data_IF_021324400166
#
_entry.id   IF_021324400166
#
_cell.length_a   1.000
_cell.length_b   1.000
_cell.length_c   1.000
_cell.angle_alpha   90.00
_cell.angle_beta   90.00
_cell.angle_gamma   90.00
#
_symmetry.space_group_name_H-M   'P 1'
#
loop_
_entity.id
_entity.type
_entity.pdbx_description
1 polymer ?
#
# COMPACT_ATOMS: atom_id res chain seq x y z
N UNK A 1 -66.35 -23.64 -33.91
CA UNK A 1 -65.36 -22.86 -34.27
C UNK A 1 -64.92 -22.51 -33.55
N UNK A 2 -63.37 -22.45 -33.88
CA UNK A 2 -62.30 -22.27 -33.66
C UNK A 2 -61.37 -22.16 -31.75
N UNK A 3 -60.09 -22.61 -32.24
CA UNK A 3 -59.18 -23.13 -31.67
C UNK A 3 -58.57 -21.86 -30.98
N UNK A 4 -57.68 -21.85 -29.97
CA UNK A 4 -56.57 -21.27 -29.47
C UNK A 4 -56.17 -20.63 -27.60
N UNK A 5 -55.35 -20.77 -27.04
CA UNK A 5 -54.07 -21.50 -27.10
C UNK A 5 -53.26 -21.09 -25.60
N UNK A 6 -53.15 -22.15 -25.35
CA UNK A 6 -52.30 -22.54 -23.71
C UNK A 6 -50.39 -21.86 -24.82
N UNK A 7 -50.16 -20.75 -24.17
CA UNK A 7 -48.73 -20.55 -24.32
C UNK A 7 -48.46 -19.15 -23.40
N UNK A 8 -49.02 -19.06 -21.91
CA UNK A 8 -48.55 -17.86 -21.26
C UNK A 8 -47.28 -17.94 -19.93
N UNK A 9 -46.88 -19.39 -19.77
CA UNK A 9 -46.31 -19.43 -18.52
C UNK A 9 -45.00 -19.81 -19.12
N UNK A 10 -44.32 -20.16 -19.98
CA UNK A 10 -43.31 -21.15 -20.59
C UNK A 10 -42.03 -19.62 -21.10
N UNK A 11 -42.51 -18.45 -21.29
CA UNK A 11 -41.68 -17.59 -21.69
C UNK A 11 -40.89 -16.72 -20.64
N UNK A 12 -41.25 -16.84 -19.45
CA UNK A 12 -40.96 -15.55 -18.22
C UNK A 12 -39.70 -16.93 -17.24
N UNK A 13 -39.30 -17.67 -17.88
CA UNK A 13 -38.36 -18.71 -16.72
C UNK A 13 -37.10 -18.29 -17.69
N UNK A 14 -37.22 -18.69 -18.92
CA UNK A 14 -36.01 -18.46 -20.11
C UNK A 14 -34.73 -17.40 -19.95
N UNK A 15 -35.68 -16.10 -18.93
CA UNK A 15 -35.07 -14.68 -19.22
C UNK A 15 -34.33 -14.74 -18.15
N UNK A 16 -35.00 -15.34 -16.75
CA UNK A 16 -33.76 -14.85 -15.72
C UNK A 16 -32.77 -15.96 -15.75
N UNK A 17 -32.60 -16.46 -16.53
CA UNK A 17 -31.46 -17.55 -16.44
C UNK A 17 -30.27 -17.32 -16.92
N UNK A 18 -30.11 -16.35 -18.46
CA UNK A 18 -29.43 -15.71 -18.81
C UNK A 18 -28.55 -14.80 -18.41
N UNK A 19 -29.41 -13.83 -17.43
CA UNK A 19 -28.87 -12.75 -16.43
C UNK A 19 -27.36 -13.25 -15.55
N UNK A 20 -27.38 -14.67 -15.11
CA UNK A 20 -26.81 -15.39 -13.84
C UNK A 20 -25.23 -15.52 -14.34
N UNK A 21 -25.32 -15.58 -15.73
CA UNK A 21 -24.12 -16.01 -16.44
C UNK A 21 -22.50 -14.70 -16.55
N UNK A 22 -23.61 -13.77 -16.92
CA UNK A 22 -21.87 -12.72 -16.18
C UNK A 22 -21.47 -12.65 -15.35
N UNK A 23 -20.75 -13.49 -14.45
CA UNK A 23 -20.00 -13.61 -13.80
C UNK A 23 -18.45 -13.07 -14.29
N UNK A 24 -18.34 -11.64 -14.30
CA UNK A 24 -17.48 -11.24 -14.32
C UNK A 24 -16.38 -11.64 -13.67
N UNK A 25 -15.21 -12.83 -14.56
CA UNK A 25 -14.19 -13.08 -13.65
C UNK A 25 -13.36 -11.85 -13.22
N UNK A 26 -13.49 -11.39 -12.24
CA UNK A 26 -11.90 -10.06 -11.88
C UNK A 26 -11.01 -11.03 -12.48
N UNK A 27 -10.41 -10.96 -13.12
CA UNK A 27 -8.78 -11.50 -13.45
C UNK A 27 -8.11 -10.73 -12.15
N UNK A 28 -7.15 -11.40 -11.60
CA UNK A 28 -6.40 -10.61 -10.43
C UNK A 28 -5.41 -10.09 -11.11
N UNK A 29 -5.43 -8.53 -11.43
CA UNK A 29 -4.68 -7.66 -11.54
C UNK A 29 -2.83 -8.26 -10.88
N UNK A 30 -2.10 -8.80 -11.37
CA UNK A 30 -0.74 -8.62 -10.89
C UNK A 30 0.10 -7.57 -10.91
N UNK A 31 0.18 -6.35 -10.53
CA UNK A 31 1.29 -5.69 -10.40
C UNK A 31 2.64 -6.25 -10.82
N UNK A 32 3.08 -5.24 -11.92
CA UNK A 32 4.62 -5.42 -12.69
C UNK A 32 5.63 -5.68 -12.45
N UNK A 33 6.68 -6.70 -12.53
CA UNK A 33 7.65 -7.64 -11.74
C UNK A 33 8.74 -6.35 -12.21
N UNK A 34 8.76 -5.19 -12.91
CA UNK A 34 9.90 -4.46 -13.86
C UNK A 34 9.33 -3.16 -13.98
N UNK A 35 10.18 -2.00 -14.32
CA UNK A 35 10.23 -0.68 -14.11
C UNK A 35 10.51 -0.10 -13.00
N UNK A 36 11.30 -0.35 -12.10
CA UNK A 36 11.46 -0.15 -10.55
C UNK A 36 12.27 0.74 -11.44
N UNK A 37 12.71 2.12 -10.44
CA UNK A 37 13.55 3.33 -10.77
C UNK A 37 13.11 3.70 -11.51
N UNK A 38 11.88 3.48 -12.71
CA UNK A 38 12.08 4.33 -13.54
C UNK A 38 11.07 5.57 -13.40
N UNK A 39 11.43 6.93 -14.23
CA UNK A 39 10.20 8.07 -13.85
C UNK A 39 8.60 8.01 -14.34
N UNK A 40 8.26 6.91 -15.49
CA UNK A 40 7.45 6.68 -15.69
C UNK A 40 7.26 5.23 -16.13
N UNK A 41 6.92 4.26 -15.17
CA UNK A 41 7.09 3.23 -15.33
C UNK A 41 6.06 2.83 -16.66
N UNK A 42 5.72 1.85 -17.44
CA UNK A 42 4.33 1.16 -17.25
C UNK A 42 3.93 0.07 -16.35
N UNK A 43 2.93 0.88 -14.93
CA UNK A 43 2.88 -0.11 -14.11
C UNK A 43 1.03 1.46 -13.54
N UNK A 44 0.36 0.62 -13.02
CA UNK A 44 -1.04 1.42 -12.70
C UNK A 44 -0.28 2.45 -11.49
N UNK A 45 -0.86 4.14 -11.88
CA UNK A 45 -0.45 5.03 -10.74
C UNK A 45 -1.55 4.66 -10.06
N UNK A 46 -1.05 4.27 -8.61
CA UNK A 46 -2.23 3.77 -7.23
C UNK A 46 -2.20 5.28 -5.99
N UNK A 47 -1.46 6.18 -6.77
CA UNK A 47 -1.50 7.75 -5.81
C UNK A 47 -3.19 8.01 -4.95
N UNK A 48 -3.40 8.14 -3.84
CA UNK A 48 -4.79 8.79 -3.45
C UNK A 48 -3.85 10.42 -3.74
N UNK A 49 -3.02 10.92 -4.22
CA UNK A 49 -2.61 12.42 -3.84
C UNK A 49 -2.22 12.88 -5.02
N UNK A 50 -3.14 13.51 -5.71
CA UNK A 50 -2.76 14.12 -6.86
C UNK A 50 -1.68 15.68 -7.12
N UNK A 51 -0.53 15.01 -6.04
CA UNK A 51 0.92 15.79 -6.38
C UNK A 51 1.82 14.95 -6.28
N UNK A 52 1.35 13.55 -6.09
CA UNK A 52 2.38 12.26 -6.64
C UNK A 52 1.99 11.27 -6.95
N UNK A 53 2.65 10.49 -7.87
CA UNK A 53 2.80 8.79 -8.25
C UNK A 53 2.99 7.93 -7.70
N UNK A 54 1.94 6.65 -7.05
CA UNK A 54 2.97 5.94 -6.95
C UNK A 54 2.94 4.92 -7.42
N UNK A 55 3.77 3.79 -7.64
CA UNK A 55 3.95 2.75 -8.63
C UNK A 55 4.04 1.49 -7.17
N UNK A 56 3.49 0.19 -7.54
CA UNK A 56 3.28 -1.04 -6.78
C UNK A 56 3.89 -1.87 -8.10
N UNK A 57 5.17 -2.57 -7.65
CA UNK A 57 5.55 -3.35 -8.58
C UNK A 57 5.72 -4.66 -7.02
N UNK A 58 5.29 -6.03 -7.80
CA UNK A 58 5.35 -7.45 -7.25
C UNK A 58 6.44 -8.33 -7.66
N UNK A 59 7.27 -8.94 -6.79
CA UNK A 59 8.05 -9.99 -6.80
C UNK A 59 8.43 -11.04 -5.98
N UNK A 60 8.20 -12.09 -6.40
CA UNK A 60 8.72 -12.88 -5.29
C UNK A 60 7.90 -12.90 -4.16
N UNK A 61 6.03 -12.50 -4.28
CA UNK A 61 5.76 -12.10 -3.19
C UNK A 61 5.92 -10.91 -2.21
N UNK A 62 7.28 -9.90 -2.34
CA UNK A 62 7.75 -8.68 -1.96
C UNK A 62 6.53 -7.87 -2.91
N UNK A 63 5.91 -6.92 -2.11
CA UNK A 63 5.71 -5.32 -2.79
C UNK A 63 6.49 -4.55 -2.58
N UNK A 64 7.10 -3.85 -3.90
CA UNK A 64 7.57 -2.43 -4.18
C UNK A 64 6.97 -1.63 -4.64
N UNK A 65 7.27 -0.66 -3.23
CA UNK A 65 6.43 0.82 -3.83
C UNK A 65 7.20 1.66 -4.05
N UNK A 66 7.13 2.53 -4.85
CA UNK A 66 8.17 3.74 -5.54
C UNK A 66 7.17 4.74 -5.79
N UNK A 67 7.29 5.71 -5.21
CA UNK A 67 6.88 7.02 -5.61
C UNK A 67 7.58 8.39 -5.86
N UNK A 68 7.07 8.95 -6.99
CA UNK A 68 7.49 9.92 -7.71
C UNK A 68 7.01 11.31 -7.53
N UNK A 69 7.65 12.34 -7.64
CA UNK A 69 6.78 13.63 -8.11
C UNK A 69 6.42 13.37 -9.09
N UNK A 70 5.27 15.02 -9.60
CA UNK A 70 4.43 15.23 -11.29
C UNK A 70 5.83 15.15 -12.12
N UNK A 71 6.57 15.86 -12.01
CA UNK A 71 7.63 15.83 -13.18
C UNK A 71 8.19 14.33 -13.60
N UNK A 72 7.95 13.13 -13.03
CA UNK A 72 8.82 11.72 -12.70
C UNK A 72 9.99 11.48 -11.68
N UNK A 73 10.37 12.52 -11.14
CA UNK A 73 11.49 12.33 -10.26
C UNK A 73 11.41 11.45 -9.08
N UNK A 74 11.87 9.78 -9.36
CA UNK A 74 11.56 9.40 -8.26
C UNK A 74 12.75 9.66 -6.91
N UNK A 75 11.20 9.76 -5.62
CA UNK A 75 11.51 10.51 -4.62
C UNK A 75 12.08 9.58 -3.83
N UNK A 76 11.14 8.44 -3.21
CA UNK A 76 11.23 6.82 -2.53
C UNK A 76 10.96 6.02 -3.10
N UNK A 77 11.41 4.88 -2.63
CA UNK A 77 11.19 3.33 -2.91
C UNK A 77 10.81 2.46 -1.47
N UNK A 78 10.03 2.00 -0.89
CA UNK A 78 10.42 0.78 0.01
C UNK A 78 9.77 -0.61 -0.73
N UNK A 79 10.61 -1.78 0.20
CA UNK A 79 10.07 -2.66 -0.38
C UNK A 79 9.18 -3.57 1.37
N UNK A 80 7.68 -3.98 1.20
CA UNK A 80 7.34 -4.43 1.94
C UNK A 80 7.05 -6.16 2.12
N UNK A 81 7.50 -6.64 2.82
CA UNK A 81 7.36 -7.91 2.81
C UNK A 81 6.69 -8.43 4.46
N UNK A 82 5.19 -8.91 4.63
CA UNK A 82 4.40 -8.63 5.57
C UNK A 82 4.51 -7.56 6.93
N UNK A 83 5.08 -7.41 7.66
CA UNK A 83 5.28 -6.25 9.00
C UNK A 83 6.97 -5.80 8.51
N UNK A 84 7.84 -6.36 7.76
CA UNK A 84 8.79 -5.75 7.36
C UNK A 84 9.01 -4.88 6.41
N UNK A 85 9.26 -3.73 7.00
CA UNK A 85 9.79 -2.37 5.41
C UNK A 85 11.52 -2.53 5.39
N UNK A 86 11.33 -2.21 4.21
CA UNK A 86 13.10 -2.35 3.84
C UNK A 86 13.07 -1.14 3.01
N UNK A 87 13.64 0.10 3.54
CA UNK A 87 13.80 1.76 2.29
C UNK A 87 14.58 1.07 1.53
N UNK A 88 14.81 1.13 0.18
CA UNK A 88 15.30 0.63 -1.08
C UNK A 88 16.07 1.80 -1.56
N UNK A 89 17.58 1.65 -1.99
CA UNK A 89 18.21 2.67 -2.76
C UNK A 89 18.05 3.10 -3.52
N UNK A 90 16.93 3.56 -3.98
CA UNK A 90 16.31 3.83 -5.39
C UNK A 90 15.65 5.84 -4.75
N UNK A 91 15.46 6.66 -5.60
CA UNK A 91 15.41 8.25 -5.45
C UNK A 91 15.53 8.75 -4.84
N UNK A 92 15.52 10.08 -5.14
CA UNK A 92 16.77 11.15 -4.41
C UNK A 92 16.17 11.53 -3.19
N UNK A 93 15.40 10.92 -2.60
CA UNK A 93 14.78 11.37 -1.35
C UNK A 93 15.37 10.02 -0.24
N UNK A 94 15.85 8.70 -0.74
CA UNK A 94 16.15 7.55 -0.42
C UNK A 94 16.24 7.68 1.18
N UNK A 95 17.15 8.77 1.56
CA UNK A 95 17.52 8.96 3.14
C UNK A 95 16.37 10.02 4.25
N UNK A 96 15.74 10.19 3.62
CA UNK A 96 14.49 10.68 4.04
C UNK A 96 13.05 10.17 4.46
N UNK A 97 13.28 8.60 4.57
CA UNK A 97 12.26 7.97 4.02
C UNK A 97 12.29 7.00 5.75
N UNK A 98 11.25 7.51 6.71
CA UNK A 98 10.92 6.61 8.24
C UNK A 98 10.19 6.14 7.84
N UNK A 99 10.99 4.74 8.77
CA UNK A 99 9.28 3.66 8.71
C UNK A 99 9.44 3.26 10.30
N UNK A 100 8.38 2.80 10.55
CA UNK A 100 7.81 2.31 11.65
C UNK A 100 8.86 1.57 12.52
N UNK A 101 9.84 0.55 12.15
CA UNK A 101 11.29 0.81 13.19
C UNK A 101 12.38 1.47 13.51
N UNK A 102 12.45 2.19 12.52
CA UNK A 102 13.45 3.90 12.06
C UNK A 102 12.61 4.94 12.41
N UNK A 103 11.13 4.79 13.45
CA UNK A 103 11.05 6.51 13.54
C UNK A 103 11.90 7.56 13.95
N UNK A 104 12.26 8.18 13.23
CA UNK A 104 13.80 9.27 13.63
C UNK A 104 14.60 9.38 12.98
N UNK A 105 14.66 8.45 12.18
CA UNK A 105 15.87 8.72 11.51
C UNK A 105 15.50 9.16 10.15
N UNK A 106 14.98 10.31 9.88
CA UNK A 106 14.78 11.58 8.99
C UNK A 106 16.12 12.63 9.29
N UNK A 107 17.09 12.68 8.68
CA UNK A 107 18.13 13.75 8.91
C UNK A 107 17.20 15.21 8.52
N UNK A 108 16.23 14.71 8.09
CA UNK A 108 15.15 16.41 7.98
C UNK A 108 15.13 17.48 8.95
N UNK A 109 16.04 17.93 9.65
CA UNK A 109 15.66 19.61 10.55
C UNK A 109 15.23 20.37 9.27
N UNK A 110 13.96 20.69 9.18
CA UNK A 110 13.64 21.48 8.21
C UNK A 110 12.18 21.83 8.11
N UNK A 111 12.11 23.01 7.66
CA UNK A 111 10.25 23.40 7.98
C UNK A 111 9.87 23.24 7.26
N UNK A 112 8.63 21.94 7.26
CA UNK A 112 8.34 20.90 6.43
C UNK A 112 6.34 21.74 6.47
N UNK A 113 6.38 21.34 4.92
CA UNK A 113 5.28 21.50 4.40
C UNK A 113 3.80 20.77 4.86
N UNK A 114 2.74 20.45 4.08
CA UNK A 114 1.56 19.89 3.97
C UNK A 114 1.99 18.52 4.48
N UNK A 115 1.82 17.94 4.81
CA UNK A 115 1.97 15.90 4.78
C UNK A 115 0.24 15.92 4.38
N UNK A 116 0.60 14.75 3.20
CA UNK A 116 -0.30 14.26 2.74
C UNK A 116 0.02 12.94 2.38
N UNK A 117 -0.96 12.21 2.25
CA UNK A 117 -1.23 10.74 2.46
C UNK A 117 -1.21 10.41 0.47
N UNK A 118 0.07 9.45 0.47
CA UNK A 118 0.48 9.52 -1.39
C UNK A 118 -0.11 8.00 -1.53
N UNK A 119 -0.26 6.88 -0.22
CA UNK A 119 -0.52 5.79 -1.01
C UNK A 119 -1.33 5.08 0.76
N UNK A 120 -1.96 4.50 0.30
CA UNK A 120 -3.41 3.16 1.04
C UNK A 120 -3.58 2.54 0.38
N UNK A 121 -3.03 0.87 0.93
CA UNK A 121 -3.96 -0.63 0.67
C UNK A 121 -4.68 -0.92 1.72
N UNK A 122 -4.51 -0.65 3.07
CA UNK A 122 -5.79 -1.47 3.92
C UNK A 122 -4.33 -1.96 4.73
N UNK A 123 -3.28 -2.33 4.53
CA UNK A 123 -2.26 -2.75 5.14
C UNK A 123 -0.71 -1.89 4.98
N UNK A 124 -0.86 -0.87 4.70
CA UNK A 124 0.49 -0.15 4.16
C UNK A 124 -0.16 1.31 4.34
N UNK A 125 0.23 2.30 4.59
CA UNK A 125 -0.07 3.36 5.05
C UNK A 125 1.43 4.03 4.54
N UNK A 126 1.32 5.38 3.97
CA UNK A 126 2.56 5.92 3.12
C UNK A 126 1.71 7.88 3.08
N UNK A 127 3.07 8.56 4.14
CA UNK A 127 2.50 9.74 3.88
C UNK A 127 4.25 10.47 3.23
N UNK A 128 3.58 11.34 2.76
CA UNK A 128 4.94 12.46 2.09
C UNK A 128 4.60 13.61 2.28
N UNK A 129 5.99 14.33 3.14
CA UNK A 129 5.65 15.93 3.54
C UNK A 129 7.31 16.48 2.89
N UNK A 130 6.97 17.35 2.16
CA UNK A 130 7.41 18.48 1.27
C UNK A 130 8.53 19.05 2.51
N UNK A 131 9.73 19.38 1.95
CA UNK A 131 10.50 20.40 2.93
C UNK A 131 11.04 21.76 2.24
N UNK A 132 11.05 22.88 3.11
CA UNK A 132 11.18 23.87 2.24
C UNK A 132 12.74 23.92 1.42
N UNK A 133 13.53 23.02 1.39
CA UNK A 133 14.61 22.77 0.95
C UNK A 133 14.53 22.22 -0.58
N UNK A 134 13.10 21.59 -0.95
CA UNK A 134 12.83 20.84 -1.94
C UNK A 134 13.25 19.27 -1.93
N UNK A 135 13.43 18.98 -0.64
CA UNK A 135 13.40 17.10 -0.04
C UNK A 135 11.90 16.69 0.11
N UNK A 136 11.73 15.36 0.24
CA UNK A 136 11.08 15.05 0.43
C UNK A 136 10.74 13.77 1.70
N UNK A 137 10.41 14.14 2.71
CA UNK A 137 10.02 13.27 3.47
C UNK A 137 8.82 12.40 3.39
N UNK A 138 9.45 10.87 3.90
CA UNK A 138 8.38 9.75 3.15
C UNK A 138 8.55 8.95 4.45
N UNK A 139 6.96 9.40 5.24
CA UNK A 139 6.88 7.97 5.96
C UNK A 139 6.09 7.09 6.07
N UNK A 140 6.45 5.82 6.25
CA UNK A 140 5.73 4.10 5.90
C UNK A 140 5.50 3.14 7.55
N UNK A 141 4.16 3.17 7.45
CA UNK A 141 3.49 2.17 8.11
C UNK A 141 2.57 1.42 8.01
N UNK A 142 3.12 -0.02 8.38
CA UNK A 142 1.81 -0.98 8.19
C UNK A 142 1.24 -1.32 9.74
N UNK A 143 0.21 -1.80 9.07
CA UNK A 143 -0.89 -2.46 10.34
C UNK A 143 -0.53 -3.60 10.61
N UNK A 144 -0.25 -3.92 11.52
CA UNK A 144 0.14 -5.69 11.91
C UNK A 144 -1.44 -6.49 12.28
N UNK A 145 -1.13 -7.91 11.40
CA UNK A 145 -1.91 -8.42 11.17
C UNK A 145 -2.43 -8.97 12.88
N UNK A 146 -3.59 -9.00 13.14
CA UNK A 146 -3.62 -8.89 14.75
C UNK A 146 -3.42 -9.93 15.17
N UNK A 147 -2.76 -11.16 14.25
CA UNK A 147 -1.87 -12.23 15.03
C UNK A 147 -0.36 -12.17 15.46
N UNK A 148 0.64 -10.77 15.01
CA UNK A 148 1.42 -10.31 15.42
C UNK A 148 1.88 -9.52 16.70
N UNK A 149 2.74 -9.66 17.54
CA UNK A 149 3.26 -9.18 18.42
C UNK A 149 2.61 -7.63 19.05
N UNK A 150 2.08 -7.67 19.84
CA UNK A 150 1.30 -5.79 20.35
C UNK A 150 2.58 -5.14 20.28
N UNK A 151 2.73 -3.70 19.61
CA UNK A 151 3.49 -2.51 19.47
C UNK A 151 4.76 -2.70 20.80
N UNK A 152 6.08 -2.62 20.02
CA UNK A 152 7.26 -2.45 20.82
C UNK A 152 6.76 -1.09 21.30
N UNK A 153 6.60 -1.19 22.67
CA UNK A 153 6.71 0.29 23.53
C UNK A 153 8.31 1.21 23.50
N UNK A 154 9.37 -0.58 23.20
CA UNK A 154 10.35 0.35 24.03
C UNK A 154 11.58 -0.35 22.61
N UNK A 155 12.40 0.03 21.81
CA UNK A 155 13.44 -0.27 20.55
C UNK A 155 13.96 -1.42 21.33
N UNK A 156 14.50 -1.64 22.29
CA UNK A 156 15.47 -2.67 23.08
C UNK A 156 14.66 -4.19 23.44
N UNK A 157 13.33 -3.95 23.57
CA UNK A 157 12.20 -4.83 24.44
C UNK A 157 11.44 -5.61 23.97
N UNK A 158 11.64 -6.06 22.63
CA UNK A 158 10.76 -6.72 21.97
C UNK A 158 10.30 -8.41 21.91
N UNK A 159 11.11 -8.98 23.32
CA UNK A 159 10.65 -10.40 23.82
C UNK A 159 9.98 -9.85 25.28
N UNK A 160 8.66 -10.34 24.93
CA UNK A 160 7.42 -10.78 26.22
C UNK A 160 7.96 -11.39 27.66
N UNK A 161 9.15 -11.04 27.92
CA UNK A 161 9.32 -11.47 29.15
C UNK A 161 9.46 -10.54 29.97
N UNK A 162 7.90 -10.37 30.80
CA UNK A 162 7.63 -9.69 31.91
C UNK A 162 8.44 -10.34 33.00
N UNK A 163 9.89 -10.18 33.17
CA UNK A 163 9.93 -10.32 34.89
C UNK A 163 9.04 -9.79 35.92
N UNK A 164 8.49 -10.31 36.16
CA UNK A 164 7.62 -9.65 37.43
C UNK A 164 8.80 -9.47 38.68
N UNK A 165 9.54 -8.68 38.77
CA UNK A 165 9.99 -8.60 40.15
C UNK A 165 9.11 -8.68 41.42
N UNK A 166 8.47 -10.05 41.39
CA UNK A 166 8.03 -9.94 42.85
C UNK A 166 8.72 -9.21 44.09
N UNK A 167 8.54 -8.32 44.48
CA UNK A 167 9.18 -8.10 45.97
C UNK A 167 8.26 -8.53 47.26
N UNK A 168 8.83 -9.72 47.32
CA UNK A 168 8.60 -10.77 48.41
C UNK A 168 9.53 -10.50 49.50
N UNK A 169 9.13 -9.64 50.94
CA UNK A 169 9.89 -10.22 52.02
C UNK A 169 10.75 -8.42 52.56
#
# INVERSE_FOLDING_TARGET
>A
MFRKSSHCAARTVVVALLVALLSTSVLAYQPPATGLGQSWPNAMDVSVSPHYHVYVFVRDGIRYIQVNDLNGTVRAGVAVADNVILVLPIGVDQQYVSTQHNAGQSDATENAGVTETVYSDGTTHMTATPTSTGALIVSVTTTPSALANPPCTDPFNCAGNVVSGGAGK
#
